data_IF_241276970446
#
_entry.id   IF_241276970446
#
_cell.length_a   1.000
_cell.length_b   1.000
_cell.length_c   1.000
_cell.angle_alpha   90.00
_cell.angle_beta   90.00
_cell.angle_gamma   90.00
#
_symmetry.space_group_name_H-M   'P 1'
#
loop_
_entity.id
_entity.type
_entity.pdbx_description
1 polymer ?
#
# COMPACT_ATOMS: atom_id res chain seq x y z
N UNK A 1 7.97 -0.75 23.39
CA UNK A 1 7.54 0.91 23.08
C UNK A 1 8.26 1.03 22.25
N UNK A 2 7.81 1.80 20.98
CA UNK A 2 8.83 2.27 19.82
C UNK A 2 9.25 3.62 20.45
N UNK A 3 10.40 3.43 20.09
CA UNK A 3 11.45 4.97 19.84
C UNK A 3 11.36 6.10 18.83
N UNK A 4 10.71 7.12 18.67
CA UNK A 4 10.88 8.31 18.07
C UNK A 4 12.35 8.65 18.19
N UNK A 5 13.35 8.41 16.55
CA UNK A 5 14.10 8.92 16.56
C UNK A 5 14.38 10.44 16.01
N UNK A 6 13.17 10.56 15.04
CA UNK A 6 13.42 12.24 14.73
C UNK A 6 11.64 12.30 13.94
N UNK A 7 11.16 13.70 13.91
CA UNK A 7 10.02 13.86 13.62
C UNK A 7 10.12 15.09 13.11
N UNK A 8 9.03 15.67 11.75
CA UNK A 8 9.45 16.78 11.09
C UNK A 8 8.64 17.05 10.33
N UNK A 9 8.13 18.28 9.98
CA UNK A 9 7.35 18.36 8.19
C UNK A 9 8.30 18.15 7.00
N UNK A 10 8.48 17.73 6.12
CA UNK A 10 9.17 17.96 4.59
C UNK A 10 8.97 19.56 4.13
N UNK A 11 10.15 20.29 3.93
CA UNK A 11 9.74 20.95 2.76
C UNK A 11 8.93 20.65 1.57
N UNK A 12 8.25 21.70 1.11
CA UNK A 12 7.42 21.72 0.06
C UNK A 12 8.32 21.72 -1.31
N UNK A 13 8.00 20.36 -2.07
CA UNK A 13 8.00 19.74 -3.46
C UNK A 13 7.39 19.35 -4.23
N UNK A 14 7.30 19.43 -5.39
CA UNK A 14 6.65 18.77 -6.68
C UNK A 14 5.63 17.49 -6.02
N UNK A 15 4.50 17.40 -6.43
CA UNK A 15 3.54 16.35 -5.80
C UNK A 15 3.95 14.73 -6.90
N UNK A 16 4.78 13.62 -6.39
CA UNK A 16 4.80 12.55 -7.26
C UNK A 16 3.52 12.49 -7.88
N UNK A 17 2.37 12.61 -7.50
CA UNK A 17 0.68 12.06 -7.75
C UNK A 17 -0.26 12.99 -9.06
N UNK A 18 0.19 14.76 -8.05
CA UNK A 18 -0.01 15.95 -8.77
C UNK A 18 1.36 16.44 -9.19
N UNK A 19 1.75 16.59 -10.28
CA UNK A 19 3.04 17.40 -10.17
C UNK A 19 2.70 19.02 -9.75
N UNK A 20 1.84 19.58 -10.09
CA UNK A 20 1.29 20.96 -10.61
C UNK A 20 1.00 21.58 -9.22
N UNK A 21 0.94 20.26 -7.98
CA UNK A 21 0.74 20.80 -6.60
C UNK A 21 1.87 20.51 -5.76
N UNK A 22 2.33 21.63 -4.87
CA UNK A 22 3.12 21.52 -4.07
C UNK A 22 3.22 20.11 -2.85
N UNK A 23 3.77 19.31 -2.98
CA UNK A 23 3.51 18.50 -1.66
C UNK A 23 4.38 18.82 -0.21
N UNK A 24 4.06 18.39 0.43
CA UNK A 24 5.35 18.16 2.21
C UNK A 24 4.34 16.76 2.95
N UNK A 25 5.68 16.08 3.15
CA UNK A 25 5.30 14.94 4.04
C UNK A 25 5.81 15.23 5.71
N UNK A 26 4.65 15.09 6.64
CA UNK A 26 4.98 14.98 8.10
C UNK A 26 5.61 13.00 7.69
N UNK A 27 6.99 13.28 9.05
CA UNK A 27 7.28 12.18 8.65
C UNK A 27 8.12 11.89 10.19
N UNK A 28 7.94 10.61 10.68
CA UNK A 28 8.94 10.09 11.78
C UNK A 28 9.57 8.55 11.01
N UNK A 29 11.06 8.85 12.39
CA UNK A 29 11.41 7.89 11.81
C UNK A 29 11.73 7.59 13.57
N UNK A 30 11.27 5.66 13.22
CA UNK A 30 10.43 5.01 14.28
C UNK A 30 11.30 3.77 14.56
N UNK A 31 11.94 3.32 15.36
CA UNK A 31 12.31 1.63 15.76
C UNK A 31 11.50 1.06 16.98
N UNK A 32 11.49 -0.10 16.72
CA UNK A 32 11.13 -1.49 17.99
C UNK A 32 9.48 -1.02 18.08
N UNK A 33 8.51 -0.65 16.85
CA UNK A 33 7.23 -0.33 16.97
C UNK A 33 6.58 -1.56 17.01
N UNK A 34 5.96 -1.65 17.86
CA UNK A 34 5.49 -2.66 18.00
C UNK A 34 4.09 -2.77 17.81
N UNK A 35 3.07 -4.16 17.76
CA UNK A 35 1.90 -4.51 16.53
C UNK A 35 0.96 -3.59 16.61
N UNK A 36 0.24 -3.23 18.05
CA UNK A 36 -0.54 -2.06 18.49
C UNK A 36 -0.46 -0.78 18.20
N UNK A 37 0.58 -0.66 18.22
CA UNK A 37 1.39 1.28 17.90
C UNK A 37 1.05 0.74 16.65
N UNK A 38 1.68 0.01 15.88
CA UNK A 38 1.80 0.48 14.08
C UNK A 38 0.32 -0.01 13.34
N UNK A 39 -0.96 -0.39 14.61
CA UNK A 39 -2.17 -0.39 14.01
C UNK A 39 -2.91 0.87 14.19
N UNK A 40 -1.96 1.55 15.58
CA UNK A 40 -2.63 2.86 15.92
C UNK A 40 -2.31 3.81 14.91
N UNK A 41 -0.94 3.81 14.48
CA UNK A 41 -0.45 4.80 13.20
C UNK A 41 -1.24 4.48 12.35
N UNK A 42 -1.17 3.13 11.72
CA UNK A 42 -2.29 2.94 10.18
C UNK A 42 -3.54 3.45 10.08
N UNK A 43 -4.09 3.36 11.52
CA UNK A 43 -5.56 3.70 11.88
C UNK A 43 -5.27 5.43 11.71
N UNK A 44 -4.44 6.17 11.73
CA UNK A 44 -4.44 7.24 11.98
C UNK A 44 -3.38 8.10 10.31
N UNK A 45 -3.75 7.06 9.50
CA UNK A 45 -3.46 7.04 8.17
C UNK A 45 -1.59 7.34 7.86
N UNK A 46 -0.90 7.34 8.83
CA UNK A 46 0.43 7.11 8.94
C UNK A 46 0.51 5.58 7.55
N UNK A 47 1.62 6.24 6.97
CA UNK A 47 2.41 4.58 6.06
C UNK A 47 3.70 4.56 6.55
N UNK A 48 4.62 3.97 5.82
CA UNK A 48 6.00 3.39 6.29
C UNK A 48 6.56 3.12 5.40
N UNK A 49 7.89 3.06 5.01
CA UNK A 49 8.88 1.97 4.24
C UNK A 49 10.16 1.91 5.12
N UNK A 50 10.04 0.75 5.65
CA UNK A 50 11.35 0.30 6.76
C UNK A 50 10.90 0.95 8.21
N UNK A 51 11.40 2.04 8.43
CA UNK A 51 11.84 2.54 10.15
C UNK A 51 11.25 4.09 9.47
N UNK A 52 10.96 4.67 8.18
CA UNK A 52 10.34 5.43 7.80
C UNK A 52 8.92 5.99 7.93
N UNK A 53 8.00 6.25 8.88
CA UNK A 53 6.93 6.78 8.75
C UNK A 53 6.05 8.38 8.13
N UNK A 54 5.49 7.95 7.36
CA UNK A 54 4.51 9.48 6.85
C UNK A 54 3.43 9.77 6.44
N UNK A 55 3.16 10.83 6.65
CA UNK A 55 1.55 10.81 6.12
C UNK A 55 1.32 12.23 4.93
N UNK A 56 0.42 12.67 4.24
CA UNK A 56 0.09 13.92 4.03
C UNK A 56 0.14 15.05 4.99
N UNK A 57 1.05 16.33 4.95
CA UNK A 57 0.92 17.35 5.46
C UNK A 57 0.61 18.24 4.38
N UNK A 58 -0.08 18.85 2.73
CA UNK A 58 -0.13 19.19 2.16
C UNK A 58 -0.62 20.71 2.38
N UNK A 59 -0.36 22.17 2.24
CA UNK A 59 -1.04 23.10 2.46
C UNK A 59 -2.38 23.18 1.61
N UNK A 60 -3.06 23.25 1.59
CA UNK A 60 -4.24 23.75 0.59
C UNK A 60 -4.31 22.43 -0.42
N UNK A 61 -3.83 21.06 -0.19
CA UNK A 61 -4.30 19.86 -0.65
C UNK A 61 -5.11 18.88 0.06
N UNK A 62 -5.78 17.94 0.03
CA UNK A 62 -6.71 16.73 0.63
C UNK A 62 -6.97 15.69 -0.48
N UNK A 63 -6.01 16.06 -1.73
CA UNK A 63 -6.12 14.72 -2.57
C UNK A 63 -6.13 13.33 -2.30
N UNK A 64 -4.94 13.46 -1.24
CA UNK A 64 -4.54 11.58 -0.69
C UNK A 64 -4.97 10.79 0.23
N UNK A 65 -6.53 10.36 -0.12
CA UNK A 65 -7.90 9.86 0.40
C UNK A 65 -7.15 8.36 1.59
N UNK A 66 -6.65 7.94 2.82
CA UNK A 66 -6.25 7.03 3.26
C UNK A 66 -7.32 6.21 3.17
N UNK A 67 -7.27 5.01 2.59
CA UNK A 67 -8.25 4.25 2.56
C UNK A 67 -8.29 3.08 2.94
N UNK A 68 -9.33 2.14 3.57
CA UNK A 68 -9.57 0.51 4.16
C UNK A 68 -10.73 -0.21 3.42
N UNK A 69 -10.59 -1.28 3.43
CA UNK A 69 -11.79 -2.21 3.03
C UNK A 69 -11.65 -2.57 4.43
N UNK A 70 -13.66 -2.80 4.22
CA UNK A 70 -13.83 -3.65 5.19
C UNK A 70 -14.18 -4.76 4.83
N UNK A 71 -13.63 -5.87 5.09
CA UNK A 71 -13.25 -6.65 4.71
C UNK A 71 -14.95 -7.79 5.28
N UNK A 72 -15.37 -7.75 6.19
CA UNK A 72 -16.41 -8.74 5.97
C UNK A 72 -17.86 -8.18 5.03
N UNK A 73 -17.84 -6.89 5.32
CA UNK A 73 -18.54 -6.48 4.32
C UNK A 73 -17.91 -5.91 2.42
N UNK A 74 -17.03 -6.32 2.01
CA UNK A 74 -16.54 -6.78 0.78
C UNK A 74 -16.85 -7.76 -0.04
N UNK A 75 -17.36 -7.82 -1.28
CA UNK A 75 -17.81 -8.36 -1.97
C UNK A 75 -16.82 -8.11 -3.30
N UNK A 76 -16.25 -9.18 -4.12
CA UNK A 76 -15.35 -9.13 -5.26
C UNK A 76 -16.27 -8.08 -6.33
N UNK A 77 -16.13 -7.18 -6.82
CA UNK A 77 -16.68 -7.09 -8.54
C UNK A 77 -16.29 -8.05 -9.69
N UNK A 78 -16.77 -7.75 -10.60
CA UNK A 78 -16.87 -9.02 -12.11
C UNK A 78 -15.76 -8.79 -12.44
N UNK A 79 -14.63 -7.72 -12.40
CA UNK A 79 -13.45 -7.54 -12.93
C UNK A 79 -12.15 -8.01 -12.04
N UNK A 80 -12.71 -7.66 -10.86
CA UNK A 80 -11.82 -8.04 -9.99
C UNK A 80 -12.01 -9.86 -9.81
N UNK A 81 -13.06 -10.39 -9.77
CA UNK A 81 -12.90 -11.82 -9.49
C UNK A 81 -12.55 -12.51 -11.13
N UNK A 82 -12.33 -12.11 -12.31
CA UNK A 82 -12.07 -11.85 -13.45
C UNK A 82 -10.05 -12.40 -12.83
N UNK A 83 -9.72 -11.11 -12.52
CA UNK A 83 -7.85 -11.12 -12.16
C UNK A 83 -7.86 -12.08 -11.21
N UNK A 84 -8.68 -12.11 -10.03
CA UNK A 84 -8.37 -13.15 -9.21
C UNK A 84 -8.35 -15.22 -10.12
N UNK A 85 -9.69 -14.91 -10.85
CA UNK A 85 -9.35 -16.15 -11.95
C UNK A 85 -7.89 -16.06 -12.83
N UNK A 86 -7.40 -15.18 -13.55
CA UNK A 86 -6.21 -14.94 -13.94
C UNK A 86 -5.13 -15.42 -12.95
N UNK A 87 -4.85 -15.03 -12.05
CA UNK A 87 -3.99 -15.40 -11.03
C UNK A 87 -4.31 -16.48 -10.00
N UNK A 88 -4.60 -17.28 -10.70
CA UNK A 88 -5.08 -18.53 -9.70
C UNK A 88 -4.02 -19.87 -9.77
N UNK A 89 -2.89 -19.58 -10.91
CA UNK A 89 -2.06 -20.41 -11.15
C UNK A 89 -0.95 -19.66 -10.31
N UNK A 90 -1.03 -18.68 -9.65
CA UNK A 90 0.58 -18.33 -8.95
C UNK A 90 0.09 -18.77 -7.18
N UNK A 91 0.67 -19.40 -6.49
CA UNK A 91 1.13 -19.99 -5.42
C UNK A 91 1.58 -18.63 -4.79
N UNK A 92 0.71 -18.48 -3.65
CA UNK A 92 1.47 -17.19 -2.66
C UNK A 92 2.00 -17.49 -1.86
N UNK A 93 3.00 -17.52 -0.81
CA UNK A 93 3.84 -17.62 0.38
C UNK A 93 3.69 -15.92 0.89
N UNK A 94 3.43 -16.55 2.60
CA UNK A 94 3.83 -15.45 3.68
C UNK A 94 4.60 -15.51 4.15
N UNK A 95 5.61 -14.66 4.37
CA UNK A 95 6.85 -14.79 5.49
C UNK A 95 7.07 -13.20 5.93
N UNK A 96 8.09 -13.62 6.80
CA UNK A 96 8.96 -12.40 6.48
C UNK A 96 9.65 -11.65 5.50
N UNK A 97 9.71 -10.62 5.07
CA UNK A 97 10.54 -9.86 4.15
C UNK A 97 11.83 -10.23 3.71
N UNK A 98 12.26 -10.99 2.42
CA UNK A 98 13.67 -11.81 2.12
C UNK A 98 14.51 -10.59 1.62
N UNK A 99 15.65 -10.58 1.34
CA UNK A 99 16.48 -10.19 0.19
C UNK A 99 17.07 -11.57 0.04
N UNK A 100 17.00 -11.27 -1.47
CA UNK A 100 17.68 -12.21 -2.74
C UNK A 100 18.09 -11.67 -3.82
N UNK A 101 18.91 -12.31 -4.74
CA UNK A 101 19.22 -11.53 -6.06
C UNK A 101 17.55 -11.97 -6.89
N UNK A 102 16.77 -13.04 -6.63
CA UNK A 102 15.63 -13.09 -7.65
C UNK A 102 14.68 -12.20 -7.19
N UNK A 103 14.46 -11.82 -5.55
CA UNK A 103 13.74 -10.03 -5.85
C UNK A 103 14.29 -9.28 -5.79
N UNK A 104 15.77 -8.69 -5.89
CA UNK A 104 16.20 -7.55 -6.39
C UNK A 104 15.91 -7.50 -8.16
N UNK A 105 16.19 -8.73 -9.03
CA UNK A 105 16.01 -8.76 -10.17
C UNK A 105 14.52 -8.50 -10.90
N UNK A 106 13.70 -9.33 -10.16
CA UNK A 106 12.37 -8.55 -10.43
C UNK A 106 11.88 -7.06 -10.01
N UNK A 107 12.40 -6.82 -8.85
CA UNK A 107 12.55 -5.26 -8.62
C UNK A 107 12.82 -4.50 -9.92
N UNK A 108 13.71 -4.50 -10.22
CA UNK A 108 14.56 -3.65 -11.40
C UNK A 108 14.19 -3.78 -12.43
N UNK A 109 13.50 -5.09 -13.01
CA UNK A 109 12.64 -5.37 -14.14
C UNK A 109 11.68 -4.51 -14.30
N UNK A 110 10.55 -4.92 -12.68
CA UNK A 110 9.44 -3.68 -12.99
C UNK A 110 9.92 -2.27 -12.62
N UNK A 111 11.28 -1.82 -11.98
CA UNK A 111 11.29 -0.64 -12.56
C UNK A 111 11.66 -0.16 -13.99
N UNK A 112 11.98 -1.05 -14.48
CA UNK A 112 12.69 -0.59 -15.88
C UNK A 112 11.31 -0.44 -16.77
N UNK A 113 10.11 -1.07 -16.65
CA UNK A 113 9.42 -1.09 -16.90
C UNK A 113 8.53 -0.13 -17.16
N UNK A 114 8.38 0.63 -15.52
CA UNK A 114 7.65 1.72 -14.89
C UNK A 114 8.31 2.59 -15.16
N UNK A 115 9.82 2.99 -15.73
CA UNK A 115 10.30 3.97 -16.68
C UNK A 115 9.55 4.23 -18.11
N UNK A 116 9.77 2.80 -18.24
CA UNK A 116 9.47 3.28 -20.22
C UNK A 116 7.82 3.42 -19.99
N UNK A 117 7.66 3.02 -19.62
CA UNK A 117 5.74 2.90 -19.87
C UNK A 117 4.86 4.14 -19.09
N UNK A 118 5.75 4.48 -18.08
CA UNK A 118 4.38 5.57 -17.32
C UNK A 118 5.78 6.91 -17.10
N UNK A 119 7.09 6.99 -17.86
CA UNK A 119 7.50 8.28 -17.43
C UNK A 119 8.30 7.87 -15.76
N UNK A 120 8.60 7.20 -15.14
CA UNK A 120 8.92 7.38 -13.27
C UNK A 120 10.72 7.21 -13.84
N UNK A 121 11.01 8.07 -13.17
CA UNK A 121 12.74 7.82 -12.83
C UNK A 121 12.76 6.96 -12.01
N UNK A 122 14.03 6.44 -13.10
CA UNK A 122 14.85 5.69 -12.55
C UNK A 122 15.77 5.76 -11.75
N UNK A 123 15.52 5.00 -10.46
CA UNK A 123 16.55 4.52 -9.76
C UNK A 123 17.21 2.99 -9.51
N UNK A 124 18.66 3.08 -9.55
CA UNK A 124 18.72 1.28 -9.09
C UNK A 124 18.63 1.40 -7.98
N UNK A 125 18.27 0.44 -7.29
CA UNK A 125 17.56 0.22 -5.79
C UNK A 125 18.88 -0.71 -5.30
N UNK A 126 19.65 0.16 -4.63
CA UNK A 126 20.80 -0.86 -4.08
C UNK A 126 20.46 -2.45 -2.96
N UNK A 127 21.43 -3.14 -2.37
CA UNK A 127 21.04 -3.85 -1.32
C UNK A 127 20.70 -3.47 -0.37
N UNK A 128 21.28 -2.38 -0.39
CA UNK A 128 20.94 -1.51 0.77
C UNK A 128 19.66 -0.79 1.17
N UNK A 129 19.58 -0.15 -0.03
CA UNK A 129 17.97 0.52 0.14
C UNK A 129 16.75 0.05 -0.01
N UNK A 130 16.71 -1.98 -0.39
CA UNK A 130 16.30 -3.13 -0.58
C UNK A 130 15.84 -3.06 0.88
N UNK A 131 16.82 -3.43 1.59
CA UNK A 131 16.59 -3.76 3.10
C UNK A 131 16.04 -2.17 3.52
N UNK A 132 16.71 -1.27 3.43
CA UNK A 132 16.20 -0.07 4.35
C UNK A 132 14.49 0.39 4.12
N UNK A 133 13.99 -0.50 2.86
CA UNK A 133 13.05 -0.06 2.86
C UNK A 133 12.22 -0.91 2.82
N UNK A 134 12.34 -2.37 3.03
CA UNK A 134 11.55 -3.48 2.78
C UNK A 134 11.99 -4.46 3.34
N UNK A 135 12.99 -4.69 3.85
CA UNK A 135 13.13 -5.62 4.66
C UNK A 135 14.04 -5.01 6.07
N UNK A 136 13.80 -4.08 6.55
CA UNK A 136 14.08 -3.40 8.07
C UNK A 136 13.33 -4.39 9.07
N UNK A 137 13.90 -4.69 10.27
CA UNK A 137 13.16 -5.44 10.90
C UNK A 137 12.05 -5.02 11.66
N UNK A 138 10.66 -5.58 11.32
CA UNK A 138 9.42 -5.08 12.13
C UNK A 138 8.92 -6.26 12.31
N UNK A 139 8.27 -5.85 13.23
CA UNK A 139 7.63 -7.00 13.97
C UNK A 139 6.07 -7.40 13.50
N UNK A 140 5.52 -6.39 12.28
CA UNK A 140 4.41 -6.74 11.33
C UNK A 140 4.53 -6.76 10.15
N UNK A 141 5.31 -6.35 9.79
CA UNK A 141 6.35 -6.55 8.05
C UNK A 141 6.19 -8.01 8.04
N UNK A 142 5.58 -7.83 7.02
CA UNK A 142 5.32 -9.74 6.07
C UNK A 142 5.43 -9.26 4.21
N UNK A 143 5.78 -10.21 3.42
CA UNK A 143 5.97 -10.20 2.15
C UNK A 143 5.24 -11.30 2.14
N UNK A 144 4.37 -10.93 0.72
CA UNK A 144 3.43 -11.88 -0.33
C UNK A 144 4.28 -12.29 -1.16
N UNK A 145 5.14 -13.63 -1.18
CA UNK A 145 6.11 -14.22 -2.59
C UNK A 145 5.02 -15.00 -3.56
N UNK A 146 4.78 -14.38 -5.05
CA UNK A 146 4.22 -15.09 -5.88
C UNK A 146 4.79 -15.95 -6.85
N UNK A 147 4.63 -17.22 -6.90
CA UNK A 147 5.46 -18.45 -7.83
C UNK A 147 4.21 -19.00 -8.89
N UNK A 148 4.63 -18.95 -10.13
CA UNK A 148 4.42 -19.19 -10.87
C UNK A 148 4.57 -20.60 -11.00
N UNK A 149 3.61 -21.86 -10.72
CA UNK A 149 3.29 -23.04 -10.33
C UNK A 149 3.21 -23.70 -12.23
N UNK A 150 3.00 -23.05 -13.50
CA UNK A 150 3.61 -23.13 -14.49
C UNK A 150 4.82 -22.66 -15.44
N UNK A 151 5.34 -22.70 -14.46
CA UNK A 151 6.56 -21.55 -14.93
C UNK A 151 7.93 -22.25 -13.60
N UNK A 152 7.75 -23.52 -13.24
CA UNK A 152 9.01 -23.91 -12.56
C UNK A 152 9.25 -23.33 -11.40
N UNK A 153 7.94 -22.65 -10.70
CA UNK A 153 7.98 -21.83 -9.71
C UNK A 153 8.52 -20.67 -9.99
N UNK A 154 9.05 -20.37 -10.79
CA UNK A 154 9.69 -18.88 -10.78
C UNK A 154 9.23 -17.61 -10.04
N UNK A 155 9.54 -16.79 -8.89
CA UNK A 155 9.08 -15.79 -8.47
C UNK A 155 8.73 -14.98 -9.61
N UNK A 156 7.39 -13.95 -9.52
CA UNK A 156 6.88 -13.40 -10.36
C UNK A 156 6.11 -12.31 -9.71
N UNK A 157 5.87 -12.55 -8.30
CA UNK A 157 5.33 -11.21 -7.88
C UNK A 157 5.85 -10.97 -6.70
N UNK A 158 6.32 -10.06 -6.10
CA UNK A 158 6.08 -9.68 -4.72
C UNK A 158 5.17 -8.48 -4.26
N UNK A 159 4.51 -8.44 -2.90
CA UNK A 159 3.85 -7.93 -2.12
C UNK A 159 4.50 -7.50 -0.58
N UNK A 160 5.24 -6.12 -0.43
CA UNK A 160 5.20 -5.60 0.78
C UNK A 160 4.60 -5.22 1.67
N UNK A 161 4.01 -5.71 2.69
CA UNK A 161 2.66 -5.31 3.37
C UNK A 161 2.97 -5.35 4.86
N UNK A 162 1.68 -5.57 5.89
CA UNK A 162 2.19 -5.53 7.38
C UNK A 162 1.00 -6.14 7.89
N UNK A 163 1.30 -6.77 9.19
CA UNK A 163 -0.09 -7.51 9.94
C UNK A 163 -0.18 -7.16 11.08
N UNK A 164 -1.12 -6.57 11.47
CA UNK A 164 -1.19 -5.72 12.48
C UNK A 164 -2.18 -6.75 13.32
N UNK A 165 -2.68 -6.59 14.39
CA UNK A 165 -3.51 -6.82 15.45
C UNK A 165 -5.07 -7.03 14.58
N UNK A 166 -5.73 -6.04 14.08
CA UNK A 166 -6.82 -5.61 13.25
C UNK A 166 -6.84 -5.71 11.93
N UNK A 167 -5.41 -5.18 11.19
CA UNK A 167 -5.70 -5.51 9.63
C UNK A 167 -4.46 -6.05 8.67
N UNK A 168 -4.50 -6.14 7.75
CA UNK A 168 -3.83 -6.12 6.95
C UNK A 168 -3.42 -4.78 6.07
N UNK A 169 -2.04 -3.93 5.57
CA UNK A 169 -1.92 -3.26 4.96
C UNK A 169 -0.88 -3.72 3.81
N UNK A 170 -1.50 -2.80 2.46
CA UNK A 170 -0.41 -3.06 1.43
C UNK A 170 0.73 -1.79 1.40
N UNK A 171 1.64 -1.68 1.77
CA UNK A 171 2.75 -1.12 1.26
C UNK A 171 3.03 -0.91 -0.23
N UNK A 172 3.89 -1.95 -0.79
CA UNK A 172 4.15 -2.12 -2.13
C UNK A 172 4.11 -3.16 -2.83
N UNK A 173 3.78 -3.45 -4.07
CA UNK A 173 3.42 -4.48 -5.17
C UNK A 173 4.84 -4.37 -6.08
N UNK A 174 5.49 -5.13 -6.31
CA UNK A 174 6.22 -5.13 -7.68
C UNK A 174 6.31 -6.52 -8.59
N UNK A 175 6.26 -6.75 -9.84
CA UNK A 175 5.81 -7.98 -9.95
C UNK A 175 6.85 -7.86 -11.54
N UNK A 176 6.68 -9.08 -12.56
CA UNK A 176 7.27 -9.09 -13.65
C UNK A 176 6.38 -9.06 -14.64
N UNK A 177 6.90 -7.29 -15.29
CA UNK A 177 5.97 -6.94 -16.77
C UNK A 177 5.31 -8.21 -17.34
N UNK A 178 5.51 -9.30 -17.88
CA UNK A 178 5.02 -10.37 -19.09
C UNK A 178 3.67 -10.45 -18.11
N UNK A 179 3.62 -10.52 -16.62
CA UNK A 179 2.25 -10.44 -15.80
C UNK A 179 1.25 -9.93 -15.62
N UNK A 180 1.55 -8.63 -16.53
CA UNK A 180 0.83 -7.08 -16.12
C UNK A 180 -1.10 -7.60 -16.98
N UNK A 181 -0.83 -8.38 -17.16
CA UNK A 181 -2.34 -9.09 -18.29
C UNK A 181 -3.40 -9.76 -16.91
N UNK A 182 -2.76 -9.94 -16.10
CA UNK A 182 -3.31 -10.16 -14.93
C UNK A 182 -3.87 -9.88 -14.02
N UNK A 183 -3.67 -8.06 -13.89
CA UNK A 183 -3.90 -6.98 -13.23
C UNK A 183 -3.35 -7.22 -11.85
N UNK A 184 -1.91 -7.58 -11.55
CA UNK A 184 -1.23 -8.16 -10.13
C UNK A 184 -1.51 -7.44 -9.26
N UNK A 185 -1.22 -5.72 -9.47
CA UNK A 185 -2.03 -5.23 -8.16
C UNK A 185 -3.15 -5.29 -7.29
N UNK A 186 -4.45 -5.63 -8.19
CA UNK A 186 -5.70 -6.08 -7.86
C UNK A 186 -5.52 -7.52 -7.70
N UNK A 187 -4.94 -8.36 -8.11
CA UNK A 187 -4.68 -9.92 -7.19
C UNK A 187 -4.20 -9.79 -6.30
N UNK A 188 -3.41 -9.23 -5.83
CA UNK A 188 -2.77 -8.94 -4.44
C UNK A 188 -3.80 -8.32 -3.42
N UNK A 189 -4.72 -7.21 -3.95
CA UNK A 189 -5.14 -6.37 -2.90
C UNK A 189 -6.10 -7.81 -2.74
N UNK A 190 -6.36 -8.51 -3.56
CA UNK A 190 -7.71 -9.74 -2.79
C UNK A 190 -6.97 -10.50 -2.30
N UNK A 191 -5.70 -11.02 -2.43
CA UNK A 191 -5.21 -12.38 -1.68
C UNK A 191 -5.00 -11.15 -0.28
N UNK A 192 -4.95 -10.02 0.03
CA UNK A 192 -4.51 -9.59 1.45
C UNK A 192 -5.75 -9.79 1.75
N UNK A 193 -7.06 -9.60 1.31
CA UNK A 193 -8.75 -9.75 1.87
C UNK A 193 -8.89 -10.98 2.50
N UNK A 194 -8.14 -12.18 1.36
CA UNK A 194 -8.32 -13.19 1.58
C UNK A 194 -7.72 -13.67 2.80
N UNK A 195 -6.35 -13.12 3.19
CA UNK A 195 -5.09 -13.70 4.16
C UNK A 195 -6.05 -12.54 5.36
N UNK A 196 -6.57 -11.56 5.48
CA UNK A 196 -7.40 -10.88 6.39
C UNK A 196 -8.72 -11.85 6.70
N UNK A 197 -9.34 -12.04 5.67
CA UNK A 197 -10.80 -13.09 6.32
C UNK A 197 -9.94 -14.29 7.45
N UNK A 198 -9.04 -15.15 6.77
CA UNK A 198 -8.26 -16.31 7.66
C UNK A 198 -7.72 -16.03 8.49
N UNK A 199 -7.64 -14.54 8.83
CA UNK A 199 -6.72 -14.10 10.22
C UNK A 199 -7.74 -13.31 10.94
N UNK A 200 -9.35 -13.45 10.71
CA UNK A 200 -10.53 -12.57 11.81
C UNK A 200 -9.83 -11.24 11.59
N UNK A 201 -9.07 -9.97 10.51
CA UNK A 201 -8.23 -8.81 10.91
C UNK A 201 -10.11 -8.30 9.64
N UNK A 202 -10.51 -7.37 10.69
CA UNK A 202 -11.86 -6.56 9.88
C UNK A 202 -11.27 -5.96 8.98
N UNK A 203 -10.13 -5.44 8.81
CA UNK A 203 -9.57 -4.26 7.65
C UNK A 203 -8.47 -5.07 6.84
N UNK A 204 -8.41 -4.23 5.54
CA UNK A 204 -6.69 -3.94 4.83
C UNK A 204 -6.83 -2.59 4.61
N UNK A 205 -5.66 -2.19 4.77
CA UNK A 205 -5.60 -0.51 4.37
C UNK A 205 -4.49 -0.80 2.78
N UNK A 206 -5.44 0.18 2.22
CA UNK A 206 -4.59 0.20 0.61
C UNK A 206 -3.58 1.45 0.32
N UNK A 207 -3.61 1.90 1.45
CA UNK A 207 -2.67 3.55 1.51
C UNK A 207 -3.91 4.54 0.88
N UNK A 208 -3.11 5.22 0.35
CA UNK A 208 -3.66 6.48 -0.49
C UNK A 208 -4.21 6.20 -1.53
N UNK A 209 -5.60 6.89 -2.06
CA UNK A 209 -5.90 6.66 -2.78
C UNK A 209 -6.03 8.37 -3.44
N UNK A 210 -5.53 8.51 -4.61
CA UNK A 210 -5.60 9.64 -5.42
C UNK A 210 -6.53 9.75 -6.68
N UNK A 211 -7.76 10.23 -7.04
CA UNK A 211 -8.67 10.21 -7.82
C UNK A 211 -7.77 10.50 -9.04
N UNK A 212 -7.52 11.72 -8.83
CA UNK A 212 -6.92 12.31 -10.32
C UNK A 212 -5.40 11.33 -10.86
N UNK A 213 -4.97 10.88 -9.73
CA UNK A 213 -3.63 10.07 -10.19
C UNK A 213 -4.00 8.66 -10.92
N UNK A 214 -3.48 8.48 -12.11
CA UNK A 214 -4.43 7.08 -13.21
C UNK A 214 -3.65 5.78 -12.14
N UNK A 215 -2.28 6.05 -11.54
CA UNK A 215 -1.50 4.66 -10.79
C UNK A 215 -2.51 3.85 -9.04
N UNK A 216 -3.12 5.30 -8.98
CA UNK A 216 -3.62 4.97 -7.44
C UNK A 216 -5.02 4.95 -7.58
N UNK A 217 -6.02 5.62 -8.76
CA UNK A 217 -7.32 6.02 -8.88
C UNK A 217 -8.25 4.42 -8.86
N UNK A 218 -7.53 3.31 -9.23
CA UNK A 218 -7.76 2.02 -9.33
C UNK A 218 -8.25 1.69 -7.60
N UNK A 219 -7.58 2.17 -7.24
CA UNK A 219 -8.16 1.40 -4.88
C UNK A 219 -10.07 1.80 -4.86
N UNK A 220 -10.29 2.93 -5.45
CA UNK A 220 -11.56 3.35 -5.55
C UNK A 220 -12.86 2.27 -5.32
N UNK A 221 -12.35 1.46 -6.38
CA UNK A 221 -13.13 0.54 -6.91
C UNK A 221 -13.31 -0.83 -5.75
N UNK A 222 -12.59 -0.92 -4.57
CA UNK A 222 -12.78 -2.10 -4.07
C UNK A 222 -13.84 -1.64 -2.75
N UNK A 223 -15.26 -1.79 -3.01
CA UNK A 223 -16.09 -1.58 -2.64
C UNK A 223 -16.85 -2.63 -1.54
N UNK A 224 -17.62 -2.19 -0.16
CA UNK A 224 -17.67 -0.72 0.34
C UNK A 224 -16.08 -0.90 1.00
N UNK A 225 -15.70 0.44 1.10
CA UNK A 225 -14.39 1.00 1.67
C UNK A 225 -14.82 2.53 2.73
N UNK A 226 -14.04 2.27 3.41
CA UNK A 226 -13.99 3.79 4.46
C UNK A 226 -12.66 4.63 4.41
N UNK A 227 -13.01 5.98 4.31
CA UNK A 227 -11.66 7.07 3.88
C UNK A 227 -11.55 7.51 5.83
N UNK A 228 -10.61 7.63 5.89
CA UNK A 228 -10.46 8.35 7.15
C UNK A 228 -10.37 10.14 6.83
N UNK A 229 -11.11 10.37 7.88
CA UNK A 229 -11.50 12.08 7.83
C UNK A 229 -10.34 12.73 8.66
N UNK A 230 -9.99 13.71 7.86
CA UNK A 230 -8.84 14.38 8.33
C UNK A 230 -7.31 13.76 8.62
N UNK A 231 -6.67 14.67 9.39
CA UNK A 231 -5.50 13.93 9.95
C UNK A 231 -5.20 14.41 11.52
N UNK A 232 -6.23 12.92 11.80
CA UNK A 232 -6.29 12.95 13.62
C UNK A 232 -4.73 12.98 14.01
N UNK A 233 -4.90 13.74 15.37
CA UNK A 233 -3.52 13.90 16.28
C UNK A 233 -3.45 12.49 16.54
N UNK A 234 -2.53 12.49 17.67
CA UNK A 234 -1.94 10.83 18.64
C UNK A 234 -3.21 10.97 19.58
N UNK A 235 -3.47 11.66 20.01
CA UNK A 235 -4.77 11.92 20.82
C UNK A 235 -5.86 11.76 20.40
N UNK A 236 -5.84 12.33 19.33
CA UNK A 236 -7.09 12.20 18.50
C UNK A 236 -7.91 10.65 18.32
N UNK A 237 -9.54 10.99 18.61
CA UNK A 237 -9.88 9.42 17.62
C UNK A 237 -10.17 9.52 16.51
N UNK A 238 -9.50 8.28 15.65
CA UNK A 238 -9.44 8.41 14.24
C UNK A 238 -11.25 8.10 13.15
N UNK A 239 -11.41 9.36 13.21
CA UNK A 239 -12.85 8.73 12.49
C UNK A 239 -13.00 8.40 10.98
N UNK A 240 -13.74 7.13 10.36
CA UNK A 240 -13.22 6.68 9.45
C UNK A 240 -14.98 6.61 8.81
N UNK A 241 -15.07 7.45 7.66
CA UNK A 241 -16.51 7.47 7.14
C UNK A 241 -16.63 6.46 6.02
N UNK A 242 -17.80 6.14 5.46
CA UNK A 242 -17.85 5.10 4.16
C UNK A 242 -17.88 6.09 3.12
N UNK A 243 -16.92 5.98 2.22
CA UNK A 243 -17.17 6.69 0.75
C UNK A 243 -17.84 7.31 0.22
N UNK A 244 -19.28 6.18 -0.29
CA UNK A 244 -20.46 7.27 -0.64
C UNK A 244 -21.16 7.52 -0.10
N UNK A 245 -21.00 8.39 1.52
CA UNK A 245 -21.28 8.90 2.24
C UNK A 245 -20.52 10.17 2.29
N UNK A 246 -19.30 10.42 2.54
CA UNK A 246 -18.40 11.23 1.83
C UNK A 246 -18.40 11.66 0.43
N UNK A 247 -19.19 11.26 -0.36
CA UNK A 247 -19.30 11.87 -1.64
C UNK A 247 -20.65 12.52 -1.74
N UNK A 248 -21.79 12.39 -1.14
CA UNK A 248 -22.46 12.43 -0.68
C UNK A 248 -22.77 14.17 0.15
N UNK A 249 -21.90 14.21 0.76
CA UNK A 249 -21.43 15.27 1.28
C UNK A 249 -20.61 16.38 0.75
N UNK A 250 -19.90 15.92 -0.12
CA UNK A 250 -19.13 17.15 -1.23
C UNK A 250 -17.50 16.90 -0.94
N UNK A 251 -17.09 16.10 0.15
CA UNK A 251 -16.17 15.88 0.81
C UNK A 251 -14.99 15.30 -0.20
N UNK A 252 -15.53 14.51 -1.26
CA UNK A 252 -14.85 13.26 -1.91
C UNK A 252 -14.94 14.16 -3.89
N UNK A 253 -14.65 14.63 -4.47
CA UNK A 253 -14.67 15.05 -5.41
C UNK A 253 -15.52 13.37 -6.46
N UNK A 254 -16.37 13.79 -6.92
CA UNK A 254 -17.30 13.14 -7.78
C UNK A 254 -16.15 12.77 -8.95
N UNK A 255 -15.90 11.40 -9.09
CA UNK A 255 -15.35 11.06 -10.27
C UNK A 255 -16.40 11.37 -12.05
N UNK A 256 -15.33 12.09 -12.99
CA UNK A 256 -16.20 12.35 -14.22
C UNK A 256 -16.73 10.91 -14.48
#
# INVERSE_FOLDING_TARGET
MARLLHAGIEDPRPCSYLPEVPASLEHRVMVDVLPDEADALLCRGWRHFGPGWFRPACTGCQACLSTRIVVDAFSPSRSQRRAQRLARHLRAEVSKPVIDDARLNLFHAWQRDRAQTRGWEMSELSVQDYFMRFAFPSSVAREVAYYDSEADNRLVMVSICDETPHAWSAIFCFYDPAYARISPGIANILRLVDLARATSRPFVYLGYCVLACQSLRYKAAFRPQELLVGLPGDDETPRWDRMATLREAGLVLSQP
#
